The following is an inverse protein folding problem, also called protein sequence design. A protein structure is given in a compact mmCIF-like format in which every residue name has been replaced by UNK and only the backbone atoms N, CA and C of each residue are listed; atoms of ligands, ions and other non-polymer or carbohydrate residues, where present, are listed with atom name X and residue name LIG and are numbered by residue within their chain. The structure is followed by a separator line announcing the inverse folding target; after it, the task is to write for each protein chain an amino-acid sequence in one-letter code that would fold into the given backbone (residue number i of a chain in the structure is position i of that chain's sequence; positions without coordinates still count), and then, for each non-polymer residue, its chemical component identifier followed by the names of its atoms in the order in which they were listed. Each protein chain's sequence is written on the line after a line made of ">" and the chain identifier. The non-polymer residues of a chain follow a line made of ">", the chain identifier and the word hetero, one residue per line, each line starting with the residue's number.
data_IF_244098471338
#
_entry.id   IF_244098471338
#
_cell.length_a   1.000
_cell.length_b   1.000
_cell.length_c   1.000
_cell.angle_alpha   90.00
_cell.angle_beta   90.00
_cell.angle_gamma   90.00
#
_symmetry.space_group_name_H-M   'P 1'
#
loop_
_entity.id
_entity.type
_entity.pdbx_description
1 polymer ?
#
# COMPACT_ATOMS: atom_id res chain seq x y z
N UNK A 1 -0.82 11.32 -11.59
CA UNK A 1 0.52 11.40 -12.51
C UNK A 1 0.93 12.21 -13.23
N UNK A 2 -0.53 11.80 -14.24
CA UNK A 2 -0.20 13.16 -15.40
C UNK A 2 0.14 14.57 -15.22
N UNK A 3 -0.58 15.20 -14.43
CA UNK A 3 -0.04 16.65 -13.45
C UNK A 3 0.95 17.09 -13.06
N UNK A 4 1.95 15.60 -12.22
CA UNK A 4 3.08 15.93 -11.53
C UNK A 4 3.98 15.55 -12.93
N UNK A 5 3.82 14.92 -14.24
CA UNK A 5 4.53 14.91 -15.36
C UNK A 5 4.72 16.05 -15.93
N UNK A 6 3.44 16.72 -16.75
CA UNK A 6 3.31 18.23 -16.88
C UNK A 6 4.40 19.09 -15.59
N UNK A 7 4.30 19.08 -14.59
CA UNK A 7 5.19 20.27 -13.44
C UNK A 7 6.29 19.59 -13.90
N UNK A 8 6.90 18.74 -13.71
CA UNK A 8 8.38 18.02 -13.78
C UNK A 8 8.89 18.86 -15.42
N UNK A 9 8.40 18.46 -16.44
CA UNK A 9 8.38 18.63 -17.90
C UNK A 9 8.82 20.38 -18.14
N UNK A 10 7.50 21.28 -17.23
CA UNK A 10 7.48 22.27 -17.59
C UNK A 10 8.37 23.50 -16.01
N UNK A 11 8.92 22.51 -15.48
CA UNK A 11 9.68 23.06 -14.25
C UNK A 11 8.75 23.74 -13.31
N UNK A 12 7.96 24.67 -13.96
CA UNK A 12 7.08 25.28 -13.01
C UNK A 12 5.62 24.85 -13.12
N UNK A 13 4.51 25.27 -11.91
CA UNK A 13 3.02 24.83 -11.80
C UNK A 13 2.35 26.02 -12.71
N UNK A 14 2.24 25.37 -13.91
CA UNK A 14 0.90 25.90 -14.99
C UNK A 14 -0.50 26.35 -14.25
N UNK A 15 -0.86 25.52 -13.80
CA UNK A 15 -2.34 25.22 -13.17
C UNK A 15 -2.80 26.39 -12.17
N UNK A 16 -4.07 26.27 -12.08
CA UNK A 16 -4.73 27.50 -11.49
C UNK A 16 -4.82 26.89 -9.34
N UNK A 17 -4.45 27.82 -8.60
CA UNK A 17 -4.23 27.54 -7.42
C UNK A 17 -5.18 26.59 -6.86
N UNK A 18 -6.40 26.85 -7.00
CA UNK A 18 -7.38 25.89 -6.63
C UNK A 18 -7.50 24.50 -7.04
N UNK A 19 -6.70 24.05 -8.11
CA UNK A 19 -6.67 23.16 -8.71
C UNK A 19 -4.88 22.34 -8.09
N UNK A 20 -4.01 23.14 -7.33
CA UNK A 20 -2.68 22.65 -6.89
C UNK A 20 -3.39 22.31 -5.31
N UNK A 21 -4.37 23.03 -4.78
CA UNK A 21 -4.85 23.09 -3.36
C UNK A 21 -5.41 21.37 -3.38
N UNK A 22 -6.49 20.95 -4.52
CA UNK A 22 -7.09 19.67 -4.62
C UNK A 22 -6.09 18.62 -4.98
N UNK A 23 -5.22 18.86 -5.76
CA UNK A 23 -3.97 17.98 -6.51
C UNK A 23 -3.09 17.54 -4.81
N UNK A 24 -2.72 18.97 -4.61
CA UNK A 24 -1.88 18.43 -2.61
C UNK A 24 -3.08 17.37 -2.18
N UNK A 25 -4.21 17.97 -1.99
CA UNK A 25 -5.37 17.03 -0.77
C UNK A 25 -5.41 16.05 -1.25
N UNK A 26 -5.90 15.59 -2.37
CA UNK A 26 -6.20 14.49 -3.00
C UNK A 26 -4.75 13.60 -2.69
N UNK A 27 -3.70 14.22 -3.55
CA UNK A 27 -2.21 13.14 -3.12
C UNK A 27 -1.91 13.03 -1.95
N UNK A 28 -2.13 13.59 -0.88
CA UNK A 28 -1.85 13.22 0.17
C UNK A 28 -2.29 12.16 0.84
N UNK A 29 -4.11 12.43 0.70
CA UNK A 29 -5.18 11.45 1.44
C UNK A 29 -5.24 10.06 0.36
N UNK A 30 -4.81 10.05 -1.01
CA UNK A 30 -4.70 8.69 -1.40
C UNK A 30 -3.29 8.17 -1.25
N UNK A 31 -2.21 8.52 -0.87
CA UNK A 31 -0.67 8.39 -0.52
C UNK A 31 -1.02 7.61 1.25
N UNK A 32 -1.68 8.68 2.22
CA UNK A 32 -2.05 7.95 3.24
C UNK A 32 -3.06 6.71 3.31
N UNK A 33 -4.20 6.64 2.22
CA UNK A 33 -4.84 5.23 2.29
C UNK A 33 -4.51 3.91 1.69
N UNK A 34 -3.46 4.15 0.74
CA UNK A 34 -2.25 3.22 0.21
C UNK A 34 -1.94 2.71 1.21
N UNK A 35 -1.23 3.17 2.15
CA UNK A 35 -0.28 2.62 3.07
C UNK A 35 -1.15 1.80 4.37
N UNK A 36 -1.90 2.54 4.51
CA UNK A 36 -2.67 2.08 5.30
C UNK A 36 -4.10 0.61 4.99
N UNK A 37 -3.94 1.00 3.66
CA UNK A 37 -4.45 -0.59 2.79
C UNK A 37 -3.78 -1.67 3.30
N UNK A 38 -2.53 -1.09 2.59
CA UNK A 38 -1.67 -2.44 3.02
C UNK A 38 -1.49 -2.85 4.02
N UNK A 39 -1.62 -2.22 5.35
CA UNK A 39 -1.26 -2.30 6.96
C UNK A 39 -2.34 -3.19 7.36
N UNK A 40 -3.81 -2.87 6.47
CA UNK A 40 -5.25 -3.44 6.69
C UNK A 40 -5.08 -4.83 5.83
N UNK A 41 -4.42 -5.46 5.10
CA UNK A 41 -3.74 -6.44 4.31
C UNK A 41 -3.31 -7.22 4.99
N UNK A 42 -1.91 -6.78 6.26
CA UNK A 42 -1.48 -7.19 6.79
C UNK A 42 -2.68 -8.00 8.47
N UNK A 43 -3.19 -7.14 8.40
CA UNK A 43 -3.94 -7.10 9.59
C UNK A 43 -4.97 -8.45 9.19
N UNK A 44 -5.77 -8.74 8.09
CA UNK A 44 -6.14 -9.49 7.62
C UNK A 44 -5.58 -10.71 7.55
N UNK A 45 -4.64 -11.14 6.96
CA UNK A 45 -4.33 -12.04 6.83
C UNK A 45 -3.26 -12.32 8.35
N UNK A 46 -2.97 -11.97 8.99
CA UNK A 46 -2.73 -12.23 10.37
C UNK A 46 -4.09 -13.25 10.97
N UNK A 47 -5.26 -12.57 10.82
CA UNK A 47 -6.68 -12.69 11.81
C UNK A 47 -6.94 -14.17 11.11
N UNK A 48 -6.82 -13.88 9.65
CA UNK A 48 -7.13 -15.44 8.89
C UNK A 48 -6.36 -16.64 9.29
N UNK A 49 -5.06 -16.32 9.60
CA UNK A 49 -4.10 -17.13 9.65
C UNK A 49 -4.11 -18.08 11.33
N UNK A 50 -4.31 -16.64 12.49
CA UNK A 50 -3.82 -16.89 13.42
C UNK A 50 -5.40 -17.64 14.26
N UNK A 51 -6.43 -17.20 13.65
CA UNK A 51 -7.76 -18.27 14.10
C UNK A 51 -8.96 -18.04 12.57
N UNK A 52 -8.13 -19.60 12.26
CA UNK A 52 -8.88 -19.31 10.99
C UNK A 52 -10.96 -19.96 10.92
N UNK A 53 -11.17 -20.63 12.01
CA UNK A 53 -12.19 -20.66 12.32
C UNK A 53 -13.45 -19.69 12.42
N UNK A 54 -12.86 -18.54 13.54
CA UNK A 54 -13.48 -17.73 13.83
C UNK A 54 -13.63 -16.30 12.74
N UNK A 55 -12.48 -16.78 11.85
CA UNK A 55 -12.59 -15.38 10.62
C UNK A 55 -13.56 -15.97 9.49
N UNK A 56 -13.30 -17.51 9.65
CA UNK A 56 -14.57 -17.84 8.71
C UNK A 56 -16.12 -17.50 9.02
N UNK A 57 -16.42 -17.78 10.72
CA UNK A 57 -17.56 -17.38 11.03
C UNK A 57 -17.90 -15.95 11.33
N UNK A 58 -16.90 -15.17 11.61
CA UNK A 58 -17.07 -13.53 11.87
C UNK A 58 -16.53 -12.41 9.95
N UNK A 59 -15.82 -13.33 9.53
CA UNK A 59 -15.60 -12.02 8.59
C UNK A 59 -16.16 -12.26 7.55
N UNK A 60 -17.04 -10.96 6.76
CA UNK A 60 -18.06 -10.95 6.06
C UNK A 60 -17.90 -9.45 5.01
N UNK A 61 -17.75 -9.77 3.70
CA UNK A 61 -17.79 -8.38 2.54
C UNK A 61 -18.27 -7.03 3.68
N UNK A 62 -19.66 -7.19 4.10
CA UNK A 62 -20.06 -5.97 4.31
C UNK A 62 -19.16 -5.20 5.49
N UNK A 63 -18.66 -6.53 6.45
CA UNK A 63 -17.54 -6.26 7.58
C UNK A 63 -16.39 -5.49 6.81
N UNK A 64 -15.76 -6.03 6.24
CA UNK A 64 -14.83 -5.78 5.36
C UNK A 64 -14.95 -4.16 4.98
N UNK A 65 -15.66 -3.69 4.11
CA UNK A 65 -15.90 -2.62 3.47
C UNK A 65 -16.13 -1.59 4.22
N UNK A 66 -17.09 -1.69 5.73
CA UNK A 66 -17.31 -0.68 6.52
C UNK A 66 -16.00 -0.45 7.36
N UNK A 67 -14.91 -1.37 7.96
CA UNK A 67 -13.94 -1.13 8.39
C UNK A 67 -12.75 -0.17 7.06
N UNK A 68 -12.94 -1.04 6.08
CA UNK A 68 -11.85 0.19 5.11
C UNK A 68 -12.53 1.85 4.96
N UNK A 69 -13.93 1.83 4.52
CA UNK A 69 -14.14 3.27 4.51
C UNK A 69 -14.27 3.94 6.00
N UNK A 70 -14.49 3.33 6.99
CA UNK A 70 -13.96 4.06 8.50
C UNK A 70 -12.38 4.00 8.47
N UNK A 71 -11.42 3.23 7.86
CA UNK A 71 -10.56 4.02 8.00
C UNK A 71 -9.94 5.12 6.85
N UNK A 72 -10.69 4.75 5.77
CA UNK A 72 -10.57 6.28 5.05
C UNK A 72 -11.17 6.99 5.07
N UNK A 73 -12.25 7.52 6.15
CA UNK A 73 -12.89 8.67 6.99
C UNK A 73 -11.90 9.22 7.92
N UNK A 74 -11.48 8.31 8.85
CA UNK A 74 -9.94 8.76 9.27
C UNK A 74 -9.11 9.77 8.85
N UNK A 75 -8.13 8.86 7.75
CA UNK A 75 -7.74 9.55 6.76
C UNK A 75 -7.42 10.68 6.56
N UNK A 76 -9.28 10.53 6.03
CA UNK A 76 -9.49 11.88 5.37
C UNK A 76 -9.41 13.22 6.10
N UNK A 77 -10.02 13.00 7.36
CA UNK A 77 -9.93 14.02 8.42
C UNK A 77 -8.21 14.12 8.93
N UNK A 78 -7.86 13.13 9.15
CA UNK A 78 -6.33 13.53 9.67
C UNK A 78 -5.51 14.54 8.47
N UNK A 79 -6.04 14.08 7.57
CA UNK A 79 -5.03 14.88 5.69
C UNK A 79 -5.47 16.21 6.18
N UNK A 80 -6.96 16.52 6.42
CA UNK A 80 -7.37 17.71 6.29
C UNK A 80 -7.40 18.89 7.80
N UNK A 81 -6.46 18.04 8.98
CA UNK A 81 -6.48 18.45 10.05
C UNK A 81 -4.77 18.99 9.87
N UNK A 82 -4.23 18.36 9.51
CA UNK A 82 -2.84 18.47 8.86
C UNK A 82 -2.50 19.53 8.02
N UNK A 83 -3.19 19.48 7.29
CA UNK A 83 -3.19 20.89 6.39
C UNK A 83 -3.55 22.50 6.60
N UNK A 84 -4.85 22.26 7.51
CA UNK A 84 -4.98 23.46 8.66
C UNK A 84 -4.33 23.65 9.69
N UNK A 85 -4.00 23.00 10.44
CA UNK A 85 -2.88 23.35 11.33
C UNK A 85 -1.53 23.54 10.65
N UNK A 86 -1.15 22.88 9.74
CA UNK A 86 0.01 23.86 8.69
C UNK A 86 -0.66 25.13 8.41
N UNK A 87 -1.07 25.34 8.50
CA UNK A 87 -1.62 27.46 7.91
C UNK A 87 -1.86 27.17 6.50
N UNK A 88 -2.08 26.01 5.89
CA UNK A 88 -1.56 25.66 4.29
C UNK A 88 -2.81 26.47 3.31
N UNK A 89 -4.16 26.49 4.47
CA UNK A 89 -4.81 27.29 3.53
C UNK A 89 -4.71 29.41 3.86
N UNK A 90 -4.23 29.62 5.04
CA UNK A 90 -3.77 30.48 5.53
C UNK A 90 -2.52 31.85 4.53
N UNK A 91 -1.82 30.87 4.27
CA UNK A 91 -0.50 31.18 3.62
C UNK A 91 -1.05 31.13 2.22
N UNK A 92 -0.79 32.60 1.72
CA UNK A 92 -1.08 32.53 0.11
C UNK A 92 0.37 31.75 -0.37
N UNK A 93 -0.24 30.76 -1.02
CA UNK A 93 0.84 29.85 -1.50
C UNK A 93 0.95 29.82 -2.80
N UNK A 94 2.26 31.07 -2.75
CA UNK A 94 2.72 31.39 -4.35
C UNK A 94 3.19 30.18 -5.29
N UNK A 95 1.57 29.79 -5.43
CA UNK A 95 1.91 28.63 -6.96
C UNK A 95 2.73 29.34 -8.09
N UNK A 96 3.72 30.58 -7.88
CA UNK A 96 4.21 31.66 -8.87
C UNK A 96 5.71 31.53 -8.81
N UNK A 97 6.34 30.35 -8.06
CA UNK A 97 7.83 30.08 -8.50
C UNK A 97 8.71 29.36 -7.60
N UNK A 98 8.00 28.88 -6.44
CA UNK A 98 8.72 27.60 -5.95
C UNK A 98 8.34 27.39 -4.62
N UNK A 99 7.63 26.31 -4.17
CA UNK A 99 7.30 25.32 -2.98
C UNK A 99 5.73 24.46 -3.16
N UNK A 100 6.42 23.45 -2.90
CA UNK A 100 5.46 22.39 -1.99
C UNK A 100 4.86 22.76 -1.04
N UNK A 101 3.85 21.88 -0.43
CA UNK A 101 3.40 22.01 0.92
C UNK A 101 4.38 21.46 1.67
N UNK A 102 5.53 22.38 2.45
CA UNK A 102 6.40 22.26 3.68
C UNK A 102 5.41 22.13 4.47
N UNK A 103 5.65 21.11 5.20
CA UNK A 103 5.11 21.00 6.71
C UNK A 103 6.54 21.38 7.52
N UNK A 104 6.06 22.47 8.44
CA UNK A 104 6.53 22.86 9.89
C UNK A 104 7.64 21.47 10.45
N UNK A 105 8.43 21.49 10.94
CA UNK A 105 9.31 20.58 11.44
C UNK A 105 7.82 19.51 12.33
N UNK A 106 7.86 20.39 13.40
CA UNK A 106 6.28 19.49 13.98
C UNK A 106 5.52 18.67 13.18
N UNK A 107 5.17 19.39 12.39
CA UNK A 107 4.28 18.76 11.53
C UNK A 107 4.51 17.70 10.56
N UNK A 108 5.68 17.67 10.12
CA UNK A 108 6.44 16.84 9.09
C UNK A 108 7.04 15.47 9.59
N UNK A 109 7.15 15.79 11.33
CA UNK A 109 7.67 14.66 12.09
C UNK A 109 6.54 13.86 12.51
N UNK A 110 5.19 14.38 13.07
CA UNK A 110 4.11 13.66 13.03
C UNK A 110 3.18 13.12 11.73
N UNK A 111 3.53 13.70 10.92
CA UNK A 111 3.29 13.06 9.63
C UNK A 111 4.31 12.03 9.23
N UNK A 112 5.11 11.67 9.49
CA UNK A 112 6.57 10.68 8.99
C UNK A 112 6.09 9.50 10.10
N UNK A 113 5.70 9.69 11.96
CA UNK A 113 5.06 9.13 12.69
C UNK A 113 3.96 8.55 12.65
N UNK A 114 3.15 9.36 11.86
CA UNK A 114 1.56 8.31 11.98
C UNK A 114 1.39 7.66 10.00
N UNK A 115 1.56 8.91 9.34
CA UNK A 115 1.41 8.01 8.09
C UNK A 115 2.77 6.88 7.46
N UNK A 116 3.77 6.74 8.03
CA UNK A 116 4.79 6.24 7.87
C UNK A 116 5.31 5.07 8.91
N UNK A 117 6.24 5.53 9.97
CA UNK A 117 6.65 4.71 11.13
C UNK A 117 5.55 3.57 11.61
N UNK A 118 4.61 4.22 11.93
CA UNK A 118 3.35 3.26 12.66
C UNK A 118 2.88 2.69 11.90
N UNK A 119 2.37 2.21 10.79
CA UNK A 119 1.89 1.24 9.63
C UNK A 119 3.19 0.66 9.27
N UNK A 120 4.57 1.08 9.23
CA UNK A 120 5.51 -0.09 8.70
C UNK A 120 5.68 -1.07 9.69
N UNK A 121 6.03 -0.47 11.38
CA UNK A 121 5.67 -1.04 12.78
C UNK A 121 4.66 -2.35 12.93
N UNK A 122 3.51 -1.99 12.12
CA UNK A 122 2.18 -2.92 12.00
C UNK A 122 2.32 -3.74 11.32
N UNK A 123 2.91 -3.50 10.01
CA UNK A 123 2.95 -4.56 8.66
C UNK A 123 4.11 -4.96 8.97
N UNK A 124 5.16 -4.81 9.31
CA UNK A 124 6.60 -5.74 9.92
C UNK A 124 6.09 -6.80 10.85
N UNK A 125 5.59 -6.38 12.11
CA UNK A 125 5.35 -7.16 13.03
C UNK A 125 4.38 -8.18 13.17
N UNK A 126 2.95 -7.97 12.13
CA UNK A 126 2.22 -8.45 11.49
C UNK A 126 2.69 -10.22 10.77
N UNK A 127 3.66 -9.64 9.68
CA UNK A 127 4.18 -10.44 8.93
C UNK A 127 5.19 -11.52 9.31
N UNK A 128 6.07 -10.56 10.35
CA UNK A 128 6.99 -11.74 10.82
C UNK A 128 5.89 -12.77 11.65
N UNK A 129 4.65 -12.16 12.32
CA UNK A 129 4.11 -13.29 12.93
C UNK A 129 3.06 -14.15 12.43
N UNK A 130 2.40 -14.08 11.24
CA UNK A 130 2.14 -14.66 9.85
C UNK A 130 3.19 -15.96 9.80
N UNK A 131 4.50 -15.61 9.56
CA UNK A 131 5.52 -16.43 8.77
C UNK A 131 5.73 -17.20 10.26
N UNK A 132 5.74 -16.96 11.10
CA UNK A 132 5.94 -17.99 12.37
C UNK A 132 4.73 -18.77 12.31
N UNK A 133 3.36 -18.49 12.42
CA UNK A 133 2.35 -19.10 13.04
C UNK A 133 2.30 -20.33 11.02
N UNK A 134 2.60 -19.60 9.74
CA UNK A 134 2.69 -20.43 9.09
C UNK A 134 3.98 -21.70 9.27
N UNK A 135 4.90 -21.22 9.79
CA UNK A 135 5.95 -22.09 9.53
C UNK A 135 5.97 -23.24 11.17
N UNK A 136 5.10 -22.95 12.20
CA UNK A 136 4.46 -23.57 12.71
C UNK A 136 3.73 -24.60 12.49
N UNK A 137 2.78 -24.65 11.63
CA UNK A 137 1.57 -25.34 11.04
C UNK A 137 2.20 -26.01 10.35
N UNK A 138 3.32 -25.87 9.35
CA UNK A 138 4.42 -26.50 8.77
C UNK A 138 4.81 -27.73 9.23
N UNK A 139 5.84 -27.19 10.41
CA UNK A 139 6.29 -28.50 11.33
C UNK A 139 5.54 -29.54 11.79
N UNK A 140 4.24 -28.68 12.15
CA UNK A 140 3.07 -29.87 12.79
C UNK A 140 2.52 -30.79 11.72
N UNK A 141 2.61 -30.07 10.83
CA UNK A 141 1.84 -31.28 9.56
C UNK A 141 3.16 -32.04 9.23
N UNK A 142 4.37 -31.83 9.28
CA UNK A 142 5.78 -32.53 8.67
C UNK A 142 5.51 -33.69 9.78
N UNK A 143 5.68 -33.16 10.93
CA UNK A 143 5.77 -34.33 11.92
C UNK A 143 4.65 -35.48 12.22
N UNK A 144 3.00 -34.97 11.66
CA UNK A 144 1.78 -36.18 11.39
C UNK A 144 2.25 -36.62 10.26
N UNK A 145 2.92 -36.50 9.21
CA UNK A 145 3.01 -36.87 8.09
C UNK A 145 4.47 -38.31 8.32
N UNK A 146 5.06 -37.81 8.98
CA UNK A 146 6.40 -38.87 9.38
C UNK A 146 5.29 -39.69 9.96
N UNK A 147 4.69 -39.76 10.61
CA UNK A 147 3.68 -40.94 11.22
C UNK A 147 2.67 -41.52 10.09
N UNK A 148 2.32 -40.96 9.36
CA UNK A 148 1.33 -41.25 7.95
C UNK A 148 1.68 -41.96 6.67
N UNK A 149 3.35 -41.83 6.65
CA UNK A 149 3.46 -42.14 5.18
C UNK A 149 2.99 -41.46 3.63
N UNK A 150 2.22 -40.43 3.70
CA UNK A 150 1.98 -39.63 2.65
C UNK A 150 2.87 -38.46 2.59
N UNK A 151 4.06 -38.92 1.81
CA UNK A 151 5.14 -37.73 1.45
C UNK A 151 5.31 -37.09 0.66
N UNK A 152 4.14 -37.56 -0.65
CA UNK A 152 5.06 -36.55 -1.48
C UNK A 152 3.50 -35.23 -1.80
N UNK A 153 2.10 -35.27 -2.09
CA UNK A 153 1.06 -34.16 -2.03
C UNK A 153 1.84 -33.09 -0.90
N UNK A 154 2.20 -33.68 0.08
CA UNK A 154 2.17 -32.21 1.44
C UNK A 154 3.48 -31.56 1.21
N UNK A 155 4.49 -32.14 0.60
CA UNK A 155 5.80 -30.92 0.13
C UNK A 155 5.80 -30.12 -0.99
N UNK A 156 4.76 -30.41 -1.70
CA UNK A 156 4.23 -29.44 -2.47
C UNK A 156 3.48 -28.26 -1.98
N UNK A 157 2.42 -28.75 -1.32
CA UNK A 157 1.32 -27.79 -0.30
C UNK A 157 2.50 -27.07 0.32
N UNK A 158 3.34 -27.34 1.12
CA UNK A 158 4.46 -26.60 1.82
C UNK A 158 5.56 -25.59 1.02
N UNK A 159 5.66 -25.78 -0.29
CA UNK A 159 6.06 -25.17 -1.12
C UNK A 159 5.56 -23.64 -1.46
N UNK A 160 4.40 -23.85 -2.01
CA UNK A 160 3.00 -23.14 -2.00
C UNK A 160 3.39 -22.23 -1.08
N UNK A 161 3.15 -22.26 0.19
CA UNK A 161 3.28 -21.57 1.48
C UNK A 161 4.12 -20.68 1.81
N UNK A 162 4.88 -21.02 1.52
CA UNK A 162 6.17 -20.57 1.78
C UNK A 162 6.99 -19.88 0.75
N UNK A 163 6.37 -19.95 -0.87
CA UNK A 163 6.21 -19.05 -1.96
C UNK A 163 5.35 -17.73 -1.53
N UNK A 164 4.70 -17.83 -1.06
CA UNK A 164 3.07 -17.02 -0.49
C UNK A 164 4.07 -15.85 0.72
N UNK A 165 4.54 -16.17 1.47
CA UNK A 165 5.30 -15.61 2.11
C UNK A 165 6.19 -15.09 1.92
N UNK A 166 7.20 -15.20 1.26
CA UNK A 166 8.35 -14.92 0.31
C UNK A 166 7.35 -13.36 -0.44
N UNK A 167 7.01 -13.66 -0.83
CA UNK A 167 6.03 -12.89 -2.04
C UNK A 167 5.70 -11.82 -1.14
N UNK A 168 4.81 -12.00 0.16
CA UNK A 168 4.68 -11.09 0.92
C UNK A 168 5.50 -10.00 1.40
N UNK A 169 6.91 -10.62 1.98
CA UNK A 169 7.97 -10.17 2.59
C UNK A 169 8.65 -8.88 0.92
N UNK A 170 8.82 -9.60 0.29
CA UNK A 170 8.83 -8.72 -1.43
C UNK A 170 8.00 -7.24 -1.37
N UNK A 171 6.73 -7.71 -1.55
CA UNK A 171 5.45 -6.74 -1.32
C UNK A 171 5.94 -5.54 -0.23
N UNK A 172 5.99 -5.84 0.70
CA UNK A 172 6.78 -4.66 2.38
C UNK A 172 7.54 -3.71 1.57
N UNK A 173 8.89 -4.84 1.55
CA UNK A 173 10.15 -4.58 1.25
C UNK A 173 10.19 -3.23 -0.03
N UNK A 174 9.40 -3.58 -1.05
CA UNK A 174 9.33 -2.62 -2.04
C UNK A 174 8.52 -1.50 -1.75
N UNK A 175 7.15 -1.79 -1.14
CA UNK A 175 6.22 -0.26 -0.81
C UNK A 175 7.28 0.12 0.25
N UNK A 176 8.25 0.19 1.42
CA UNK A 176 9.00 0.54 2.46
C UNK A 176 10.33 1.26 1.21
N UNK A 177 10.58 0.38 0.46
CA UNK A 177 11.61 1.70 -0.46
C UNK A 177 11.34 2.59 -1.50
N UNK A 178 10.38 2.38 -1.91
CA UNK A 178 9.77 3.42 -3.16
C UNK A 178 8.80 4.49 -1.81
N UNK A 179 8.93 4.72 -0.32
CA UNK A 179 8.03 5.17 -0.17
C UNK A 179 9.56 6.25 1.42
N UNK A 180 10.15 5.38 1.92
CA UNK A 180 11.51 5.95 3.21
C UNK A 180 12.32 7.11 2.35
N UNK A 181 12.60 7.39 1.15
CA UNK A 181 13.60 8.50 0.28
C UNK A 181 12.79 9.38 0.37
N UNK A 182 11.22 9.55 0.22
CA UNK A 182 10.20 10.97 0.53
C UNK A 182 10.25 11.08 1.85
N UNK A 183 9.67 10.10 2.91
CA UNK A 183 9.58 10.65 4.49
C UNK A 183 11.27 11.34 5.12
N UNK A 184 12.44 10.90 4.15
CA UNK A 184 13.53 11.20 4.80
C UNK A 184 13.61 12.45 4.33
N UNK A 185 13.41 12.96 2.67
CA UNK A 185 13.55 14.33 2.16
C UNK A 185 12.37 15.30 2.55
N UNK A 186 11.16 14.84 3.54
CA UNK A 186 10.24 15.41 4.37
C UNK A 186 11.17 16.27 5.43
N UNK A 187 11.98 15.56 6.25
CA UNK A 187 12.49 15.81 7.27
C UNK A 187 13.65 16.50 6.88
N UNK A 188 14.42 16.84 6.01
CA UNK A 188 15.51 17.30 5.66
C UNK A 188 15.04 18.90 5.27
N UNK A 189 14.23 18.94 4.40
CA UNK A 189 14.01 20.27 3.64
C UNK A 189 13.90 21.21 4.63
N UNK A 190 13.83 21.03 6.01
CA UNK A 190 14.05 22.10 7.02
C UNK A 190 15.75 22.37 7.41
N UNK A 191 16.56 21.76 7.13
CA UNK A 191 17.70 21.47 7.31
C UNK A 191 18.93 21.85 6.41
N UNK A 192 18.30 21.47 4.95
CA UNK A 192 19.05 21.42 3.72
C UNK A 192 18.35 22.28 2.81
N UNK A 193 18.61 22.97 1.70
CA UNK A 193 18.36 23.27 0.54
C UNK A 193 18.44 22.51 -0.20
N UNK A 194 17.03 21.65 -0.64
CA UNK A 194 17.00 20.79 -1.64
C UNK A 194 16.64 21.34 -3.15
N UNK A 195 17.12 20.87 -4.17
CA UNK A 195 16.89 21.64 -5.65
C UNK A 195 15.39 20.72 -5.69
N UNK A 196 14.65 21.74 -5.97
CA UNK A 196 13.43 21.14 -6.87
C UNK A 196 13.33 20.14 -7.54
N UNK A 197 14.53 19.85 -8.58
CA UNK A 197 14.73 18.29 -9.33
C UNK A 197 15.12 17.74 -8.19
N UNK A 198 14.97 17.70 -7.67
CA UNK A 198 15.76 16.28 -6.43
C UNK A 198 14.08 15.64 -5.98
N UNK A 199 13.76 16.71 -5.22
CA UNK A 199 12.29 16.54 -4.82
C UNK A 199 11.26 15.63 -5.55
N UNK A 200 11.19 16.16 -7.05
CA UNK A 200 10.35 15.90 -7.77
C UNK A 200 10.80 14.07 -8.10
N UNK A 201 12.14 13.74 -8.55
CA UNK A 201 12.75 13.13 -8.64
C UNK A 201 11.96 11.81 -7.23
N UNK A 202 12.10 12.37 -5.74
CA UNK A 202 11.33 11.50 -5.21
C UNK A 202 10.06 11.32 -4.96
N UNK A 203 9.14 12.12 -5.51
CA UNK A 203 7.81 12.45 -5.61
C UNK A 203 7.59 11.15 -6.66
N UNK A 204 8.35 11.14 -7.58
CA UNK A 204 8.39 9.77 -8.85
C UNK A 204 8.53 8.42 -8.17
N UNK A 205 8.79 8.40 -7.16
CA UNK A 205 9.42 7.08 -6.57
C UNK A 205 7.55 6.84 -5.76
N UNK A 206 7.13 7.60 -5.11
CA UNK A 206 6.01 7.44 -4.39
C UNK A 206 4.95 7.08 -5.55
N UNK A 207 4.79 7.50 -6.34
CA UNK A 207 3.80 6.95 -7.36
C UNK A 207 3.96 5.57 -8.22
N UNK A 208 5.30 5.63 -8.41
CA UNK A 208 5.79 4.02 -8.65
C UNK A 208 5.31 3.11 -7.44
N UNK A 209 4.84 3.07 -6.57
CA UNK A 209 4.56 2.24 -5.15
C UNK A 209 3.12 2.33 -5.82
N UNK A 210 2.10 3.18 -6.25
CA UNK A 210 0.90 2.48 -6.52
C UNK A 210 0.81 0.92 -8.10
N UNK A 211 1.64 1.67 -9.14
CA UNK A 211 1.98 1.42 -10.22
C UNK A 211 2.80 -0.18 -10.10
N UNK A 212 3.69 -0.44 -9.11
CA UNK A 212 3.90 -2.06 -8.64
C UNK A 212 2.95 -2.77 -8.21
N UNK A 213 1.68 -2.02 -7.51
CA UNK A 213 0.83 -3.05 -6.65
C UNK A 213 -0.06 -3.98 -8.03
N UNK A 214 -0.44 -3.66 -9.07
CA UNK A 214 -1.38 -4.66 -10.12
C UNK A 214 0.03 -5.57 -10.74
N UNK A 215 0.93 -5.08 -10.87
CA UNK A 215 2.59 -6.12 -11.17
C UNK A 215 2.91 -7.13 -9.90
N UNK A 216 2.65 -7.03 -9.02
CA UNK A 216 2.77 -7.72 -7.67
C UNK A 216 1.60 -8.67 -7.44
N UNK A 217 0.38 -8.62 -7.67
CA UNK A 217 -1.04 -9.02 -8.43
C UNK A 217 -1.11 -10.35 -9.74
N UNK A 218 -0.16 -9.52 -10.66
CA UNK A 218 0.12 -10.18 -11.80
C UNK A 218 1.24 -11.26 -11.64
N UNK A 219 2.54 -10.95 -10.87
CA UNK A 219 3.58 -12.07 -10.69
C UNK A 219 3.26 -13.39 -10.30
N UNK A 220 2.26 -12.97 -8.98
CA UNK A 220 2.37 -13.65 -7.62
C UNK A 220 0.66 -14.54 -7.46
N UNK A 221 -0.34 -14.08 -8.31
CA UNK A 221 -1.18 -14.45 -7.93
C UNK A 221 -1.67 -14.99 -9.93
N UNK A 222 -1.85 -16.53 -9.87
CA UNK A 222 -2.08 -17.55 -10.75
C UNK A 222 -3.22 -17.07 -11.38
N UNK A 223 -4.52 -16.74 -10.11
CA UNK A 223 -5.97 -16.62 -10.83
C UNK A 223 -5.93 -15.15 -11.36
N UNK A 224 -5.33 -14.40 -10.50
CA UNK A 224 -5.77 -12.76 -11.09
C UNK A 224 -5.36 -12.58 -12.81
N UNK A 225 -4.22 -13.20 -13.22
CA UNK A 225 -3.39 -13.48 -14.75
C UNK A 225 -4.44 -14.06 -15.76
N UNK A 226 -5.53 -15.24 -14.81
CA UNK A 226 -6.60 -15.92 -15.83
C UNK A 226 -7.81 -14.68 -16.38
N UNK A 227 -7.91 -13.92 -14.84
CA UNK A 227 -8.74 -13.00 -14.83
C UNK A 227 -7.86 -11.67 -15.97
N UNK A 228 -7.24 -11.49 -15.76
CA UNK A 228 -6.66 -10.50 -16.53
C UNK A 228 -6.65 -11.29 -18.52
N UNK A 229 -6.38 -12.05 -18.45
CA UNK A 229 -6.26 -12.90 -19.73
C UNK A 229 -7.62 -13.01 -20.43
N UNK A 230 -8.54 -13.55 -19.41
CA UNK A 230 -10.13 -13.65 -19.99
C UNK A 230 -10.49 -12.22 -20.39
N UNK A 231 -10.47 -11.05 -19.46
CA UNK A 231 -10.46 -9.37 -19.92
C UNK A 231 -10.24 -9.35 -20.92
N UNK A 232 -8.81 -9.34 -21.41
CA UNK A 232 -7.83 -9.08 -22.81
C UNK A 232 -8.24 -9.63 -24.05
N UNK A 233 -8.75 -11.15 -23.86
CA UNK A 233 -9.29 -11.88 -24.43
C UNK A 233 -10.97 -11.62 -24.60
N UNK A 234 -11.38 -10.51 -24.38
CA UNK A 234 -13.00 -10.45 -24.51
C UNK A 234 -14.05 -11.38 -24.15
N UNK A 235 -13.41 -12.51 -23.57
CA UNK A 235 -14.22 -13.35 -23.04
C UNK A 235 -14.90 -13.07 -21.96
N UNK A 236 -15.13 -12.22 -21.60
CA UNK A 236 -15.75 -11.68 -20.27
C UNK A 236 -17.03 -11.27 -20.57
N UNK A 237 -17.31 -11.14 -22.24
CA UNK A 237 -18.42 -10.87 -22.90
C UNK A 237 -19.33 -11.83 -23.23
N UNK A 238 -18.64 -13.60 -23.33
CA UNK A 238 -19.64 -14.71 -22.81
C UNK A 238 -20.48 -14.54 -21.97
N UNK A 239 -21.79 -14.50 -22.28
CA UNK A 239 -22.72 -15.25 -21.11
C UNK A 239 -22.24 -16.62 -20.41
N UNK A 240 -21.37 -17.34 -21.00
CA UNK A 240 -20.68 -18.08 -19.93
C UNK A 240 -19.02 -17.85 -19.13
N UNK A 241 -18.96 -16.98 -19.48
CA UNK A 241 -17.84 -16.52 -18.78
C UNK A 241 -17.59 -16.14 -16.79
N UNK A 242 -19.47 -15.90 -16.82
CA UNK A 242 -19.90 -16.13 -15.05
C UNK A 242 -19.19 -17.55 -14.30
N UNK A 243 -19.18 -18.67 -15.46
CA UNK A 243 -19.13 -20.42 -15.23
C UNK A 243 -17.48 -20.80 -15.52
N UNK A 244 -16.35 -19.96 -15.85
CA UNK A 244 -15.56 -19.80 -16.01
C UNK A 244 -14.43 -19.93 -15.09
N UNK A 245 -13.92 -20.65 -14.10
CA UNK A 245 -13.59 -21.21 -13.15
C UNK A 245 -12.14 -20.43 -12.78
N UNK A 246 -11.58 -19.83 -12.36
CA UNK A 246 -10.28 -18.80 -12.40
C UNK A 246 -9.29 -19.59 -11.19
N UNK A 247 -9.65 -20.21 -10.69
CA UNK A 247 -9.28 -21.00 -9.24
C UNK A 247 -8.04 -21.84 -10.12
#
# INVERSE_FOLDING_TARGET
>A
MPTALIWMIESCWIFSLVYCLCYISISLFLTTTSIYNVALIAVDRYFALSNPFLYTDIVSVNIMCFIVLSVWFVLLFYNLALQYFNGFYASQVTCLGQTFLVLDEAWSLVDLLFTFALPCAVIIILYVLVFVIARKHATAIRDLNIHTKASKSTADSMKSERKAAKVLGILVSVFLSCLFPYFVCSILVNVIEFEVGSFQKVLMLVYINSTINPVIYALFYPWFRRCVRITLTFQIFDPDSALMSVL
#
